data_IF_085439976373
#
_entry.id   IF_085439976373
#
_cell.length_a   1.000
_cell.length_b   1.000
_cell.length_c   1.000
_cell.angle_alpha   90.00
_cell.angle_beta   90.00
_cell.angle_gamma   90.00
#
_symmetry.space_group_name_H-M   'P 1'
#
loop_
_entity.id
_entity.type
_entity.pdbx_description
1 polymer ?
#
# COMPACT_ATOMS: atom_id res chain seq x y z
N UNK A 1 1.69 11.12 13.40
CA UNK A 1 1.32 12.57 12.43
C UNK A 1 1.79 14.00 13.41
N UNK A 2 1.73 14.04 14.23
CA UNK A 2 2.12 15.21 15.03
C UNK A 2 3.13 15.75 14.73
N UNK A 3 4.77 14.75 15.01
CA UNK A 3 6.38 14.78 14.83
C UNK A 3 6.53 14.75 13.43
N UNK A 4 5.41 14.18 12.46
CA UNK A 4 6.05 14.45 10.88
C UNK A 4 5.81 15.91 10.57
N UNK A 5 4.52 17.04 11.25
CA UNK A 5 4.08 18.04 10.26
C UNK A 5 5.12 19.61 11.58
N UNK A 6 5.24 18.78 12.76
CA UNK A 6 6.12 19.71 13.44
C UNK A 6 7.51 19.57 12.43
N UNK A 7 8.00 18.29 12.13
CA UNK A 7 9.38 18.36 11.70
C UNK A 7 9.00 19.06 9.94
N UNK A 8 8.21 19.13 9.31
CA UNK A 8 8.31 19.81 8.28
C UNK A 8 7.92 21.24 8.48
N UNK A 9 7.23 21.67 9.53
CA UNK A 9 6.84 22.98 9.80
C UNK A 9 8.48 23.54 10.23
N UNK A 10 9.27 23.27 10.93
CA UNK A 10 10.36 23.90 11.35
C UNK A 10 11.37 23.98 10.24
N UNK A 11 11.49 22.92 9.43
CA UNK A 11 12.20 23.23 7.92
C UNK A 11 11.74 23.97 7.24
N UNK A 12 10.37 24.45 6.80
CA UNK A 12 9.78 25.81 6.35
C UNK A 12 10.30 27.02 6.45
N UNK A 13 9.56 27.11 7.87
CA UNK A 13 10.64 28.58 8.69
C UNK A 13 11.59 28.46 8.94
N UNK A 14 12.86 27.91 8.56
CA UNK A 14 14.22 28.62 9.00
C UNK A 14 14.56 28.20 7.70
N UNK A 15 15.62 29.12 7.06
CA UNK A 15 16.07 28.96 5.87
C UNK A 15 16.96 28.13 5.98
N UNK A 16 17.68 28.28 6.98
CA UNK A 16 19.27 27.30 7.37
C UNK A 16 19.19 25.73 7.65
N UNK A 17 17.67 25.58 7.69
CA UNK A 17 17.66 24.02 7.67
C UNK A 17 17.42 23.52 6.24
N UNK A 18 18.20 22.39 5.92
CA UNK A 18 18.22 21.99 4.41
C UNK A 18 17.18 21.21 3.97
N UNK A 19 16.67 20.33 5.12
CA UNK A 19 15.65 19.29 5.19
C UNK A 19 15.42 18.54 6.37
N UNK A 20 15.03 17.28 6.54
CA UNK A 20 14.59 15.97 7.34
C UNK A 20 15.07 14.82 6.70
N UNK A 21 15.46 13.83 7.18
CA UNK A 21 15.22 12.26 7.05
C UNK A 21 13.79 11.88 7.56
N UNK A 22 13.30 11.39 6.83
CA UNK A 22 12.06 10.30 7.84
C UNK A 22 12.27 9.35 7.62
N UNK A 23 12.63 8.82 9.07
CA UNK A 23 12.65 7.31 9.61
C UNK A 23 11.31 6.45 10.22
N UNK A 24 10.92 5.71 8.85
CA UNK A 24 11.25 5.07 8.30
C UNK A 24 10.54 5.01 6.59
N UNK A 25 11.29 4.74 5.52
CA UNK A 25 10.27 4.56 4.43
C UNK A 25 9.33 3.34 4.38
N UNK A 26 10.12 2.66 4.62
CA UNK A 26 8.96 1.10 5.60
C UNK A 26 9.25 0.52 6.86
N UNK A 27 8.82 -0.25 7.08
CA UNK A 27 8.88 -1.37 8.23
C UNK A 27 9.73 -2.02 7.78
N UNK A 28 10.26 -2.85 9.36
CA UNK A 28 11.49 -3.16 9.13
C UNK A 28 11.36 -4.33 10.39
N UNK A 29 11.85 -5.44 10.38
CA UNK A 29 11.71 -6.67 11.58
C UNK A 29 13.04 -6.37 12.41
N UNK A 30 12.54 -6.67 13.72
CA UNK A 30 13.54 -6.46 15.23
C UNK A 30 13.93 -4.98 15.54
N UNK A 31 12.60 -4.17 15.68
CA UNK A 31 12.54 -2.81 16.19
C UNK A 31 10.99 -2.57 16.85
N UNK A 32 10.40 -3.70 17.58
CA UNK A 32 9.37 -3.88 18.04
C UNK A 32 8.70 -2.31 18.33
N UNK A 33 9.65 -1.52 19.32
CA UNK A 33 9.35 -0.50 20.08
C UNK A 33 8.11 0.35 19.87
N UNK A 34 7.48 0.87 20.63
CA UNK A 34 7.33 0.74 21.87
C UNK A 34 6.22 -0.21 22.24
N UNK A 35 6.08 -1.04 21.15
CA UNK A 35 5.10 -2.65 21.14
C UNK A 35 5.62 -3.80 21.87
N UNK A 36 5.27 -4.94 22.84
CA UNK A 36 6.25 -5.99 22.97
C UNK A 36 5.56 -6.81 21.93
N UNK A 37 5.48 -7.98 22.73
CA UNK A 37 5.71 -9.61 22.16
C UNK A 37 3.58 -9.10 21.92
N UNK A 38 3.33 -9.95 20.78
CA UNK A 38 3.48 -10.56 19.68
C UNK A 38 4.71 -9.92 18.23
N UNK A 39 4.39 -8.31 18.78
CA UNK A 39 5.37 -7.37 17.81
C UNK A 39 6.48 -7.91 17.71
N UNK A 40 6.93 -8.04 16.55
CA UNK A 40 7.99 -8.21 15.80
C UNK A 40 8.69 -7.63 14.60
N UNK A 41 8.42 -6.59 14.59
CA UNK A 41 8.61 -5.46 13.82
C UNK A 41 8.30 -3.69 14.00
N UNK A 42 8.34 -2.81 13.45
CA UNK A 42 8.51 -1.90 13.06
C UNK A 42 7.07 -1.04 12.89
N UNK A 43 6.19 -0.47 14.02
CA UNK A 43 5.14 0.22 12.97
C UNK A 43 5.10 1.68 12.57
N UNK A 44 6.45 2.31 12.41
CA UNK A 44 6.53 4.01 12.31
C UNK A 44 6.94 4.31 10.77
N UNK A 45 7.39 3.04 9.74
CA UNK A 45 7.50 3.32 8.49
C UNK A 45 6.38 3.80 8.07
N UNK A 46 6.49 4.34 7.30
CA UNK A 46 5.33 5.00 6.22
C UNK A 46 4.65 4.16 5.03
N UNK A 47 5.73 3.04 4.77
CA UNK A 47 4.78 1.74 3.96
C UNK A 47 5.16 0.58 5.67
N UNK A 48 4.24 -0.34 5.32
CA UNK A 48 4.72 -1.28 5.75
C UNK A 48 6.05 -2.39 5.01
N UNK A 49 6.08 -3.12 5.26
CA UNK A 49 7.09 -4.57 4.86
C UNK A 49 7.09 -5.60 3.34
N UNK A 50 5.67 -4.66 3.26
CA UNK A 50 5.42 -5.73 1.83
C UNK A 50 5.33 -4.48 0.93
N UNK A 51 5.81 -2.92 1.27
CA UNK A 51 5.39 -1.58 0.59
C UNK A 51 3.63 -1.06 0.45
N UNK A 52 3.36 -1.41 1.26
CA UNK A 52 1.60 -1.25 1.14
C UNK A 52 1.78 0.01 2.23
N UNK A 53 1.30 1.31 1.64
CA UNK A 53 0.98 2.26 1.98
C UNK A 53 -0.16 2.31 3.50
N UNK A 54 0.91 3.21 4.06
CA UNK A 54 -0.16 3.58 5.62
C UNK A 54 -0.26 5.01 5.06
N UNK A 55 -1.19 5.52 6.24
CA UNK A 55 -1.39 6.71 6.29
C UNK A 55 -0.35 8.09 6.68
N UNK A 56 0.34 7.39 6.99
CA UNK A 56 1.65 8.42 7.25
C UNK A 56 2.59 8.45 5.28
N UNK A 57 2.14 7.51 4.95
CA UNK A 57 2.75 7.63 3.15
C UNK A 57 1.92 8.96 2.23
N UNK A 58 0.99 8.99 2.87
CA UNK A 58 -0.19 10.10 2.29
C UNK A 58 -0.03 11.50 2.78
N UNK A 59 0.38 11.51 4.35
CA UNK A 59 0.48 12.85 5.25
C UNK A 59 2.05 13.59 4.05
N UNK A 60 3.09 12.49 4.21
CA UNK A 60 4.72 13.06 3.39
C UNK A 60 4.08 13.19 1.63
N UNK A 61 3.04 12.82 1.31
CA UNK A 61 2.69 13.17 0.09
C UNK A 61 2.20 14.00 -0.41
N UNK A 62 1.35 14.67 0.57
CA UNK A 62 0.67 16.23 0.58
C UNK A 62 1.48 17.44 1.30
N UNK A 63 2.71 17.06 1.66
CA UNK A 63 3.87 17.59 1.74
C UNK A 63 4.71 18.05 0.65
N UNK A 64 5.20 17.20 0.02
CA UNK A 64 6.11 16.99 -0.81
C UNK A 64 5.69 16.55 -2.38
N UNK A 65 3.96 17.33 -2.73
CA UNK A 65 3.67 17.32 -3.84
C UNK A 65 2.89 18.56 -4.01
N UNK A 66 2.97 19.43 -5.52
CA UNK A 66 2.27 20.61 -5.69
C UNK A 66 1.18 19.87 -5.98
N UNK A 67 1.10 18.42 -6.91
CA UNK A 67 -0.30 18.46 -7.35
C UNK A 67 -1.51 18.12 -6.01
N UNK A 68 -3.04 18.92 -6.15
CA UNK A 68 -4.17 18.53 -5.53
C UNK A 68 -4.10 17.04 -4.91
N UNK A 69 -4.27 17.06 -3.98
CA UNK A 69 -4.33 15.57 -3.41
C UNK A 69 -5.12 15.33 -2.08
N UNK A 70 -6.24 14.38 -1.52
CA UNK A 70 -6.61 14.67 -0.37
C UNK A 70 -6.74 13.03 0.10
N UNK A 71 -6.85 12.78 1.09
CA UNK A 71 -6.81 11.12 1.40
C UNK A 71 -7.55 11.12 2.60
N UNK A 72 -8.72 10.08 2.72
CA UNK A 72 -9.39 9.79 3.55
C UNK A 72 -8.73 9.04 4.56
N UNK A 73 -9.40 9.04 5.70
CA UNK A 73 -8.68 7.95 7.18
C UNK A 73 -9.54 8.01 8.08
N UNK A 74 -10.11 6.96 8.96
CA UNK A 74 -9.73 5.80 8.75
C UNK A 74 -10.33 4.60 7.40
N UNK A 75 -10.40 3.36 6.97
CA UNK A 75 -11.49 2.49 6.48
C UNK A 75 -13.08 3.10 6.64
N UNK A 76 -13.96 2.51 5.81
CA UNK A 76 -15.48 2.90 6.41
C UNK A 76 -15.68 1.61 6.64
N UNK A 77 -15.68 0.71 7.50
CA UNK A 77 -15.97 -0.75 7.89
C UNK A 77 -16.21 -0.96 9.41
N UNK A 78 -17.06 0.22 10.42
CA UNK A 78 -17.02 -0.65 11.90
C UNK A 78 -18.57 -0.87 12.10
N UNK A 79 -18.51 -1.00 13.52
CA UNK A 79 -19.95 -1.33 13.61
C UNK A 79 -21.00 -0.51 13.70
N UNK A 80 -22.23 -0.81 13.51
CA UNK A 80 -22.95 0.55 13.30
C UNK A 80 -23.32 1.06 14.72
N UNK A 81 -23.41 2.54 14.16
CA UNK A 81 -23.62 3.85 15.34
C UNK A 81 -22.26 4.29 16.05
N UNK A 82 -20.69 3.35 16.06
CA UNK A 82 -19.84 3.41 16.13
C UNK A 82 -19.34 5.06 15.73
N UNK A 83 -18.89 5.57 16.91
CA UNK A 83 -18.47 7.05 16.39
C UNK A 83 -17.05 6.82 16.28
N UNK A 84 -16.75 7.28 14.78
CA UNK A 84 -15.47 7.03 14.15
C UNK A 84 -14.78 8.67 14.02
N UNK A 85 -13.51 8.25 14.60
CA UNK A 85 -12.71 9.86 14.14
C UNK A 85 -12.04 9.63 13.02
N UNK A 86 -13.13 10.24 11.98
CA UNK A 86 -12.62 10.66 10.47
C UNK A 86 -11.65 11.56 10.33
N UNK A 87 -10.59 11.82 9.69
CA UNK A 87 -9.22 12.66 9.27
C UNK A 87 -8.79 12.35 7.95
N UNK A 88 -8.42 13.33 7.50
CA UNK A 88 -7.88 13.66 6.22
C UNK A 88 -6.70 14.49 6.35
N UNK A 89 -5.84 13.63 5.25
CA UNK A 89 -3.83 14.18 4.62
C UNK A 89 -4.54 15.15 3.42
N UNK A 90 -3.93 16.35 3.21
CA UNK A 90 -3.93 16.36 2.15
C UNK A 90 -3.27 18.28 2.03
N UNK A 91 -3.24 18.44 0.62
CA UNK A 91 -2.22 20.01 0.36
C UNK A 91 -3.55 21.27 0.06
N UNK A 92 -4.65 20.65 -0.19
CA UNK A 92 -5.74 21.64 -0.41
C UNK A 92 -5.77 22.69 1.08
N UNK A 93 -6.78 23.99 0.94
CA UNK A 93 -6.66 25.17 2.26
C UNK A 93 -8.33 25.08 2.87
N UNK A 94 -8.45 23.97 2.02
CA UNK A 94 -10.38 23.32 2.44
C UNK A 94 -10.26 21.62 2.05
N UNK A 95 -11.05 21.22 3.28
CA UNK A 95 -12.06 20.25 2.58
C UNK A 95 -13.34 19.82 3.36
N UNK A 96 -14.27 19.40 2.68
CA UNK A 96 -15.58 18.91 3.02
C UNK A 96 -15.78 17.48 3.07
N UNK A 97 -16.47 16.69 4.22
CA UNK A 97 -16.96 15.77 4.20
C UNK A 97 -17.94 15.61 3.84
N UNK A 98 -18.47 14.75 3.19
CA UNK A 98 -20.16 14.08 2.78
C UNK A 98 -20.03 12.39 3.36
N UNK A 99 -21.34 12.18 3.65
CA UNK A 99 -21.51 10.81 4.34
C UNK A 99 -22.99 10.51 3.43
N UNK A 100 -22.97 9.67 2.43
CA UNK A 100 -24.29 9.07 1.15
C UNK A 100 -24.37 10.35 0.97
N UNK A 101 -23.78 11.56 0.37
CA UNK A 101 -24.30 12.20 -0.53
C UNK A 101 -24.48 13.76 0.54
N UNK A 102 -24.51 13.66 1.98
CA UNK A 102 -24.85 14.74 2.36
C UNK A 102 -24.05 15.28 3.57
N UNK A 103 -23.50 16.75 3.44
CA UNK A 103 -22.47 17.71 3.96
C UNK A 103 -22.27 16.89 5.29
N UNK A 104 -21.06 16.76 5.86
CA UNK A 104 -21.41 17.10 7.01
C UNK A 104 -20.44 17.98 7.85
N UNK A 105 -20.04 18.88 6.28
CA UNK A 105 -19.31 20.25 6.85
C UNK A 105 -18.08 20.41 6.27
N UNK A 106 -17.50 21.62 5.78
CA UNK A 106 -16.43 21.89 5.20
C UNK A 106 -15.62 22.64 6.39
N UNK A 107 -14.25 22.75 6.47
CA UNK A 107 -13.11 23.00 7.23
C UNK A 107 -12.43 23.53 6.33
N UNK A 108 -11.62 24.29 7.09
CA UNK A 108 -10.36 25.06 6.71
C UNK A 108 -9.14 24.51 7.39
N UNK A 109 -8.34 24.54 6.48
CA UNK A 109 -7.11 23.56 6.89
C UNK A 109 -5.40 24.37 6.71
N UNK A 110 -5.16 24.62 8.07
CA UNK A 110 -3.83 25.22 7.44
C UNK A 110 -2.50 24.04 6.78
N UNK A 111 -1.61 24.43 6.24
CA UNK A 111 -0.65 24.03 6.18
C UNK A 111 0.09 22.85 6.44
N UNK A 112 0.44 22.68 7.77
CA UNK A 112 0.70 21.85 8.77
C UNK A 112 -0.31 21.13 9.81
N UNK A 113 -1.71 21.40 8.89
CA UNK A 113 -3.03 20.61 10.17
C UNK A 113 -3.40 19.36 9.27
N UNK A 114 -4.24 19.23 9.50
CA UNK A 114 -5.22 18.22 9.26
C UNK A 114 -6.69 18.60 9.23
N UNK A 115 -8.04 18.40 8.74
CA UNK A 115 -9.31 18.16 9.18
C UNK A 115 -9.62 17.02 9.60
N UNK A 116 -10.83 16.46 10.37
CA UNK A 116 -11.00 15.69 10.97
C UNK A 116 -12.95 15.76 12.01
N UNK A 117 -13.26 14.93 11.77
CA UNK A 117 -14.97 14.84 12.73
C UNK A 117 -15.18 13.75 12.83
N UNK A 118 -16.29 13.62 13.96
CA UNK A 118 -16.79 12.74 14.59
C UNK A 118 -17.93 12.45 13.65
N UNK A 119 -17.71 11.23 13.14
CA UNK A 119 -18.85 10.55 12.75
C UNK A 119 -19.38 9.47 13.18
N UNK A 120 -20.63 9.43 13.58
CA UNK A 120 -21.20 7.74 13.69
C UNK A 120 -21.39 6.88 12.49
N UNK A 121 -20.88 5.71 12.69
CA UNK A 121 -21.12 5.02 11.29
C UNK A 121 -22.22 4.99 11.23
N UNK A 122 -22.65 4.72 9.98
CA UNK A 122 -23.46 4.35 9.20
C UNK A 122 -23.09 3.63 7.31
N UNK A 123 -23.30 2.65 6.91
CA UNK A 123 -23.23 2.28 5.95
C UNK A 123 -23.39 3.21 4.91
N UNK A 124 -22.32 2.86 3.52
CA UNK A 124 -22.46 3.73 2.62
C UNK A 124 -20.98 4.57 2.08
N UNK A 125 -21.22 5.27 1.69
CA UNK A 125 -19.52 6.25 0.96
C UNK A 125 -19.54 7.47 1.84
N UNK A 126 -18.51 7.17 2.20
CA UNK A 126 -17.85 8.55 3.02
C UNK A 126 -17.09 9.31 1.49
N UNK A 127 -17.18 10.57 1.13
CA UNK A 127 -16.54 11.16 0.22
C UNK A 127 -16.12 12.89 0.62
N UNK A 128 -14.85 12.65 0.39
CA UNK A 128 -14.30 14.00 1.16
C UNK A 128 -13.87 14.99 -0.19
N UNK A 129 -13.55 16.13 -0.28
CA UNK A 129 -13.90 17.16 -1.42
C UNK A 129 -12.57 18.51 -0.90
N UNK A 130 -11.83 17.95 -1.16
CA UNK A 130 -10.76 19.46 -1.28
C UNK A 130 -10.61 20.29 -2.13
N UNK A 131 -10.33 21.71 -1.67
CA UNK A 131 -10.67 23.05 -2.20
C UNK A 131 -9.31 23.73 -2.11
N UNK A 132 -9.21 24.66 -3.12
CA UNK A 132 -7.96 25.67 -3.59
C UNK A 132 -8.42 27.30 -4.05
N UNK A 133 -8.70 28.17 -3.20
CA UNK A 133 -9.17 29.36 -3.47
C UNK A 133 -10.57 29.22 -3.80
N UNK A 134 -11.38 28.09 -2.83
CA UNK A 134 -12.94 28.11 -2.95
C UNK A 134 -13.19 27.14 -4.17
N UNK A 135 -12.85 26.78 -5.04
CA UNK A 135 -12.86 25.65 -6.06
C UNK A 135 -12.17 24.03 -5.98
N UNK A 136 -13.11 23.52 -5.90
CA UNK A 136 -13.26 22.21 -5.72
C UNK A 136 -11.38 21.56 -7.19
N UNK A 137 -10.91 20.60 -6.53
CA UNK A 137 -9.49 19.92 -6.66
C UNK A 137 -9.55 19.09 -7.26
N UNK A 138 -10.15 18.46 -5.97
CA UNK A 138 -9.29 16.46 -5.93
C UNK A 138 -10.46 16.01 -4.88
N UNK A 139 -10.81 14.61 -4.83
CA UNK A 139 -11.97 14.23 -3.74
C UNK A 139 -11.08 12.67 -3.82
N UNK A 140 -11.66 12.08 -2.88
CA UNK A 140 -11.40 10.81 -2.55
C UNK A 140 -12.43 10.30 -1.63
N UNK A 141 -12.82 8.89 -2.09
CA UNK A 141 -13.57 8.45 -1.95
C UNK A 141 -13.68 7.08 -0.81
N UNK A 142 -13.74 6.52 0.66
CA UNK A 142 -14.25 5.66 0.85
C UNK A 142 -15.68 4.48 0.85
N UNK A 143 -15.35 3.35 1.12
CA UNK A 143 -17.46 2.89 1.04
C UNK A 143 -17.21 1.84 1.77
N UNK A 144 -18.07 1.33 2.75
CA UNK A 144 -18.67 0.30 3.31
C UNK A 144 -18.61 -0.93 2.24
N UNK A 145 -17.51 -2.31 2.39
CA UNK A 145 -17.65 -3.57 1.75
C UNK A 145 -18.34 -3.86 2.61
N UNK A 146 -19.20 -5.21 2.12
CA UNK A 146 -19.48 -6.48 2.18
C UNK A 146 -18.36 -7.61 2.33
N UNK A 147 -19.03 -8.68 2.69
CA UNK A 147 -17.73 -9.41 2.66
C UNK A 147 -17.44 -9.97 1.73
N UNK A 148 -15.80 -10.42 1.95
CA UNK A 148 -15.23 -10.64 1.01
C UNK A 148 -15.72 -11.58 0.10
N UNK A 149 -15.51 -12.13 -1.15
CA UNK A 149 -15.92 -12.70 -2.27
C UNK A 149 -14.96 -12.81 -3.41
N UNK A 150 -14.16 -12.12 -3.51
CA UNK A 150 -13.22 -12.49 -5.10
C UNK A 150 -11.95 -11.75 -4.33
N UNK A 151 -10.72 -12.53 -4.88
CA UNK A 151 -9.36 -12.32 -4.67
C UNK A 151 -9.33 -11.32 -6.10
N UNK A 152 -8.06 -10.49 -5.74
CA UNK A 152 -7.80 -9.86 -7.12
C UNK A 152 -6.17 -9.19 -7.44
N UNK A 153 -5.38 -10.38 -7.94
CA UNK A 153 -4.08 -9.98 -8.11
C UNK A 153 -3.47 -8.66 -8.93
N UNK A 154 -2.45 -7.91 -8.68
CA UNK A 154 -2.13 -6.74 -8.94
C UNK A 154 -0.62 -6.98 -9.20
N UNK A 155 0.11 -7.58 -10.51
CA UNK A 155 1.31 -7.44 -10.58
C UNK A 155 2.02 -6.13 -10.17
N UNK A 156 3.00 -5.70 -9.95
CA UNK A 156 3.62 -4.83 -9.56
C UNK A 156 4.47 -4.34 -10.86
N UNK A 157 5.10 -5.15 -11.65
CA UNK A 157 5.99 -5.10 -13.42
C UNK A 157 5.13 -5.56 -14.40
N UNK A 158 4.79 -4.60 -15.10
CA UNK A 158 4.12 -5.19 -16.17
C UNK A 158 4.76 -6.32 -17.40
N UNK A 159 6.16 -6.44 -17.42
CA UNK A 159 6.89 -8.01 -17.40
C UNK A 159 7.96 -7.88 -16.72
N UNK A 160 8.77 -9.11 -16.96
CA UNK A 160 9.55 -9.56 -15.90
C UNK A 160 11.11 -9.73 -17.29
N UNK A 161 12.36 -9.28 -16.61
CA UNK A 161 13.65 -10.01 -17.74
C UNK A 161 13.34 -11.45 -17.22
N UNK A 162 13.69 -11.91 -18.82
CA UNK A 162 14.10 -13.35 -19.17
C UNK A 162 16.06 -13.66 -18.22
N UNK A 163 15.70 -13.96 -16.86
CA UNK A 163 16.43 -13.82 -16.46
C UNK A 163 16.75 -14.65 -15.05
N UNK A 164 17.42 -15.65 -14.66
CA UNK A 164 17.00 -16.21 -13.46
C UNK A 164 17.51 -15.38 -12.18
N UNK A 165 17.51 -13.89 -12.07
CA UNK A 165 17.66 -13.51 -11.00
C UNK A 165 16.69 -11.93 -11.32
N UNK A 166 15.87 -12.19 -11.86
CA UNK A 166 14.60 -11.16 -12.01
C UNK A 166 13.49 -12.12 -11.24
N UNK A 167 12.28 -10.91 -10.93
CA UNK A 167 11.38 -11.32 -9.80
C UNK A 167 9.99 -10.70 -9.99
N UNK A 168 9.08 -11.14 -9.86
CA UNK A 168 8.06 -10.10 -9.58
C UNK A 168 6.97 -10.04 -8.49
N UNK A 169 6.69 -9.08 -8.45
CA UNK A 169 6.15 -8.82 -6.84
C UNK A 169 4.36 -8.99 -7.21
N UNK A 170 3.40 -9.77 -6.63
CA UNK A 170 1.97 -9.64 -7.24
C UNK A 170 1.71 -9.46 -5.69
N UNK A 171 0.91 -7.63 -5.95
CA UNK A 171 0.15 -8.01 -4.55
C UNK A 171 -1.33 -8.31 -5.04
N UNK A 172 -2.15 -8.97 -4.01
CA UNK A 172 -3.03 -9.93 -3.56
C UNK A 172 -3.85 -8.82 -2.74
N UNK A 173 -5.38 -8.43 -2.99
CA UNK A 173 -6.79 -8.03 -2.53
C UNK A 173 -8.02 -8.48 -2.82
N UNK A 174 -8.76 -8.36 -2.06
CA UNK A 174 -9.92 -9.07 -1.53
C UNK A 174 -11.37 -8.14 -1.67
N UNK A 175 -12.37 -7.95 -2.62
CA UNK A 175 -13.25 -7.17 -2.74
C UNK A 175 -14.34 -8.44 -2.55
N UNK A 176 -15.57 -7.50 -2.22
CA UNK A 176 -17.39 -7.67 -2.17
C UNK A 176 -17.42 -7.93 -3.22
N UNK A 177 -19.31 -8.07 -3.21
CA UNK A 177 -19.78 -8.65 -4.54
C UNK A 177 -19.83 -7.02 -5.42
N UNK A 178 -19.67 -6.18 -5.06
CA UNK A 178 -19.81 -4.45 -5.87
C UNK A 178 -18.71 -4.23 -5.97
N UNK A 179 -17.48 -5.23 -5.94
CA UNK A 179 -16.20 -4.78 -6.69
C UNK A 179 -15.44 -3.66 -5.30
N UNK A 180 -15.87 -3.30 -4.05
CA UNK A 180 -14.78 -2.54 -2.74
C UNK A 180 -14.29 -3.18 -2.37
N UNK A 181 -12.95 -2.60 -2.36
CA UNK A 181 -12.31 -3.28 -1.05
C UNK A 181 -12.05 -4.11 0.22
N UNK A 182 -11.93 -4.90 0.62
CA UNK A 182 -12.35 -5.49 2.04
C UNK A 182 -11.27 -4.97 2.90
N UNK A 183 -11.37 -4.23 3.61
CA UNK A 183 -10.19 -3.69 4.67
C UNK A 183 -9.86 -4.56 5.61
N UNK A 184 -11.31 -4.97 6.31
CA UNK A 184 -11.05 -6.09 7.44
C UNK A 184 -11.34 -7.56 6.77
N UNK A 185 -10.87 -7.78 5.77
CA UNK A 185 -10.31 -9.38 5.87
C UNK A 185 -9.17 -10.13 5.98
N UNK A 186 -9.50 -10.91 6.39
CA UNK A 186 -7.74 -11.80 7.12
C UNK A 186 -7.55 -13.35 6.45
N UNK A 187 -8.49 -13.41 5.31
CA UNK A 187 -8.46 -14.96 5.10
C UNK A 187 -7.47 -15.48 4.53
N UNK A 188 -7.42 -16.68 4.89
CA UNK A 188 -5.19 -17.43 4.06
C UNK A 188 -5.75 -17.80 2.20
N UNK A 189 -4.76 -17.03 1.63
CA UNK A 189 -4.37 -17.68 0.48
C UNK A 189 -3.36 -18.40 0.32
N UNK A 190 -3.65 -19.26 -0.49
CA UNK A 190 -2.80 -20.02 -1.48
C UNK A 190 -2.90 -19.88 -2.66
N UNK A 191 -0.94 -19.91 -2.86
CA UNK A 191 -0.44 -19.61 -4.04
C UNK A 191 -0.13 -20.98 -4.98
N UNK A 192 -0.01 -20.60 -6.34
CA UNK A 192 0.82 -21.61 -7.18
C UNK A 192 1.36 -20.59 -8.10
N UNK A 193 2.66 -20.99 -8.39
CA UNK A 193 3.37 -20.33 -9.72
C UNK A 193 3.34 -20.94 -11.11
N UNK A 194 3.63 -20.29 -11.83
CA UNK A 194 3.94 -21.57 -13.19
C UNK A 194 4.90 -20.63 -14.03
N UNK A 195 6.22 -21.02 -14.58
CA UNK A 195 6.75 -20.45 -15.05
C UNK A 195 7.76 -19.79 -14.41
N UNK A 196 7.96 -19.75 -12.85
CA UNK A 196 8.39 -19.49 -12.04
C UNK A 196 8.46 -19.98 -10.88
N UNK A 197 9.31 -20.02 -9.73
CA UNK A 197 9.36 -20.47 -8.25
C UNK A 197 8.72 -19.19 -7.26
N UNK A 198 8.15 -19.07 -6.40
CA UNK A 198 7.68 -18.46 -4.79
C UNK A 198 8.64 -18.75 -4.22
N UNK A 199 9.47 -17.06 -3.85
CA UNK A 199 10.31 -16.96 -3.52
C UNK A 199 10.12 -16.84 -1.84
N UNK A 200 9.11 -15.74 -1.54
CA UNK A 200 8.54 -14.98 -0.45
C UNK A 200 7.29 -14.86 -0.61
N UNK A 201 6.17 -14.54 0.58
CA UNK A 201 5.05 -13.90 1.14
C UNK A 201 5.13 -13.11 2.29
N UNK A 202 3.88 -12.06 2.53
CA UNK A 202 4.20 -11.28 3.37
C UNK A 202 3.06 -10.68 3.30
N UNK A 203 2.84 -9.97 4.13
CA UNK A 203 1.34 -9.45 4.20
C UNK A 203 1.52 -7.72 5.27
N UNK A 204 2.37 -7.45 5.85
CA UNK A 204 2.82 -6.42 6.45
C UNK A 204 2.09 -6.35 7.56
N UNK A 205 1.84 -7.45 7.88
CA UNK A 205 1.42 -7.29 9.87
C UNK A 205 2.72 -7.43 10.30
N UNK A 206 3.01 -6.48 11.47
CA UNK A 206 4.15 -6.84 12.10
C UNK A 206 3.94 -7.77 13.84
N UNK A 207 2.65 -7.98 13.39
CA UNK A 207 2.07 -9.41 14.59
C UNK A 207 2.03 -10.31 14.31
N UNK A 208 2.47 -10.85 12.62
CA UNK A 208 2.87 -12.03 11.99
C UNK A 208 3.91 -12.50 12.11
N UNK A 209 3.52 -14.01 12.64
CA UNK A 209 5.14 -15.26 12.47
C UNK A 209 4.48 -16.34 11.90
N UNK A 210 4.02 -16.09 10.82
CA UNK A 210 3.68 -16.55 9.59
C UNK A 210 5.58 -17.04 9.26
N UNK A 211 5.58 -17.88 8.28
CA UNK A 211 7.01 -18.39 7.35
C UNK A 211 7.00 -17.13 6.57
N UNK A 212 8.15 -16.36 6.07
CA UNK A 212 8.11 -15.58 5.11
C UNK A 212 7.96 -16.81 3.71
N UNK A 213 9.17 -17.62 3.46
CA UNK A 213 8.98 -18.94 2.40
C UNK A 213 8.18 -20.04 2.83
N UNK A 214 6.84 -19.54 2.47
CA UNK A 214 5.53 -20.22 2.13
C UNK A 214 4.94 -20.35 0.89
N UNK A 215 3.89 -20.85 0.60
CA UNK A 215 2.81 -21.05 -0.27
C UNK A 215 2.10 -20.29 -0.28
N UNK A 216 1.53 -19.77 1.29
CA UNK A 216 0.21 -19.57 1.88
C UNK A 216 0.37 -18.23 2.57
N UNK A 217 -0.05 -17.42 2.73
CA UNK A 217 -0.13 -15.97 3.67
C UNK A 217 -1.63 -15.78 3.63
N UNK A 218 -2.22 -15.39 5.01
CA UNK A 218 -3.15 -14.39 5.49
C UNK A 218 -3.19 -13.35 4.96
N UNK A 219 -4.24 -12.72 4.73
CA UNK A 219 -4.52 -11.47 4.26
C UNK A 219 -4.53 -10.29 5.92
N UNK A 220 -4.05 -9.11 5.56
CA UNK A 220 -3.60 -8.51 6.93
C UNK A 220 -4.43 -7.04 6.14
N UNK A 221 -5.13 -6.23 6.91
CA UNK A 221 -6.18 -5.31 6.37
C UNK A 221 -6.57 -5.51 5.02
N UNK A 222 -6.95 -6.32 4.33
CA UNK A 222 -7.41 -7.25 3.30
C UNK A 222 -6.55 -7.13 1.77
N UNK A 223 -5.13 -7.39 2.54
CA UNK A 223 -3.80 -7.25 1.96
C UNK A 223 -3.03 -8.30 1.76
N UNK A 224 -2.46 -9.24 0.68
CA UNK A 224 -1.16 -9.68 1.18
C UNK A 224 0.05 -9.40 -0.33
N UNK A 225 0.84 -10.54 -0.37
CA UNK A 225 2.05 -10.01 -1.40
C UNK A 225 2.85 -11.39 -1.73
N UNK A 226 2.60 -12.20 -2.97
CA UNK A 226 3.69 -13.09 -2.87
C UNK A 226 4.59 -13.10 -4.26
N UNK A 227 6.38 -13.16 -3.77
CA UNK A 227 6.98 -13.08 -4.53
C UNK A 227 7.48 -14.04 -5.94
N UNK A 228 7.35 -13.97 -6.85
CA UNK A 228 7.61 -15.56 -7.38
C UNK A 228 9.06 -14.91 -8.84
N UNK A 229 10.47 -15.56 -8.39
CA UNK A 229 11.40 -15.26 -9.42
C UNK A 229 11.41 -16.02 -10.33
N UNK A 230 11.55 -15.79 -11.57
CA UNK A 230 11.21 -16.48 -13.15
C UNK A 230 12.27 -17.41 -13.10
N UNK A 231 11.60 -18.67 -13.83
CA UNK A 231 12.16 -19.51 -14.22
C UNK A 231 13.09 -19.51 -15.59
N UNK A 232 13.77 -19.80 -15.90
CA UNK A 232 15.27 -19.35 -17.02
C UNK A 232 14.52 -20.56 -18.27
N UNK A 233 14.29 -19.45 -19.09
CA UNK A 233 13.53 -19.26 -20.02
C UNK A 233 11.93 -19.85 -20.38
N UNK A 234 11.57 -19.00 -19.36
CA UNK A 234 10.06 -19.08 -19.28
C UNK A 234 9.45 -17.74 -19.85
N UNK A 235 8.69 -18.06 -21.04
CA UNK A 235 7.93 -17.01 -21.80
C UNK A 235 7.13 -16.11 -20.79
N UNK A 236 6.63 -16.92 -20.08
CA UNK A 236 5.32 -15.85 -18.61
C UNK A 236 5.87 -16.40 -17.15
N UNK A 237 5.31 -15.43 -16.27
CA UNK A 237 5.22 -16.01 -14.92
C UNK A 237 3.80 -15.99 -14.49
N UNK A 238 3.93 -16.86 -14.23
CA UNK A 238 1.31 -17.36 -13.63
C UNK A 238 1.80 -17.44 -12.58
N UNK A 239 0.66 -16.50 -11.76
CA UNK A 239 0.72 -16.70 -10.41
C UNK A 239 -1.24 -17.05 -10.48
N UNK A 240 -1.53 -17.91 -9.56
CA UNK A 240 -2.81 -18.28 -9.24
C UNK A 240 -2.97 -18.13 -7.60
N UNK A 241 -4.11 -17.45 -6.86
CA UNK A 241 -4.44 -17.41 -5.42
C UNK A 241 -5.74 -17.70 -5.91
N UNK A 242 -5.85 -18.83 -4.38
CA UNK A 242 -6.72 -19.42 -4.11
C UNK A 242 -7.25 -19.60 -2.76
N UNK A 243 -8.57 -19.55 -2.15
CA UNK A 243 -8.68 -19.53 -0.69
C UNK A 243 -10.12 -19.98 -0.34
N UNK A 244 -10.83 -20.76 0.50
CA UNK A 244 -11.64 -21.80 0.73
C UNK A 244 -12.78 -21.09 0.45
N UNK A 245 -13.15 -19.71 0.78
CA UNK A 245 -14.61 -18.99 0.36
C UNK A 245 -14.28 -17.59 -0.28
N UNK A 246 -13.38 -17.79 -1.39
CA UNK A 246 -13.56 -16.91 -1.85
C UNK A 246 -13.36 -17.29 -3.67
N UNK A 247 -13.82 -16.48 -4.45
CA UNK A 247 -13.27 -16.79 -6.18
C UNK A 247 -11.84 -16.76 -6.40
N UNK A 248 -11.09 -17.97 -6.63
CA UNK A 248 -10.06 -17.77 -6.89
C UNK A 248 -9.59 -16.42 -7.95
N UNK A 249 -8.13 -15.79 -8.58
CA UNK A 249 -7.58 -15.26 -9.37
C UNK A 249 -6.58 -16.07 -9.99
N UNK A 250 -5.95 -15.46 -11.23
CA UNK A 250 -4.74 -15.93 -12.28
C UNK A 250 -4.39 -14.62 -12.49
N UNK A 251 -2.93 -14.36 -12.20
CA UNK A 251 -2.62 -13.48 -13.26
C UNK A 251 -1.10 -13.49 -13.73
N UNK A 252 -0.47 -12.91 -15.17
CA UNK A 252 0.35 -13.68 -16.01
C UNK A 252 1.10 -11.94 -16.27
N UNK A 253 2.79 -12.28 -16.02
CA UNK A 253 3.46 -11.55 -16.42
C UNK A 253 4.43 -11.80 -17.28
N UNK A 254 4.03 -10.99 -18.27
CA UNK A 254 5.15 -11.38 -20.01
C UNK A 254 6.79 -10.93 -19.35
N UNK A 255 7.58 -12.44 -19.82
CA UNK A 255 8.71 -12.43 -19.89
C UNK A 255 9.28 -11.73 -21.33
N UNK A 256 10.54 -10.70 -20.74
CA UNK A 256 11.26 -10.23 -22.08
C UNK A 256 12.73 -10.29 -22.19
N UNK A 257 13.12 -10.34 -23.57
CA UNK A 257 14.33 -10.34 -23.18
C UNK A 257 15.32 -9.48 -22.83
N UNK A 258 16.61 -10.01 -22.12
CA UNK A 258 17.14 -8.56 -21.47
C UNK A 258 18.18 -8.12 -22.18
N UNK A 259 17.80 -7.38 -23.31
CA UNK A 259 18.62 -6.99 -24.42
C UNK A 259 20.48 -6.41 -23.67
N UNK A 260 20.35 -5.93 -22.39
CA UNK A 260 22.11 -5.89 -21.53
C UNK A 260 22.18 -6.53 -21.32
N UNK A 261 21.50 -8.23 -20.50
CA UNK A 261 22.57 -8.91 -20.42
C UNK A 261 23.37 -9.57 -21.80
N UNK A 262 23.40 -9.11 -22.81
CA UNK A 262 24.76 -9.67 -24.11
C UNK A 262 25.12 -8.79 -23.93
N UNK A 263 25.10 -7.77 -23.72
CA UNK A 263 26.37 -6.70 -24.09
C UNK A 263 27.31 -6.98 -22.70
N UNK A 264 26.88 -7.25 -21.18
CA UNK A 264 27.44 -7.45 -20.46
C UNK A 264 28.35 -8.61 -20.33
N UNK A 265 27.99 -9.80 -20.89
CA UNK A 265 28.42 -11.08 -21.49
C UNK A 265 29.43 -10.99 -22.58
N UNK A 266 29.54 -10.19 -22.86
CA UNK A 266 30.10 -9.98 -24.22
C UNK A 266 31.66 -9.44 -23.44
N UNK A 267 31.69 -8.27 -22.63
CA UNK A 267 32.18 -7.02 -21.98
C UNK A 267 32.96 -8.52 -20.89
N UNK A 268 32.45 -9.06 -20.28
CA UNK A 268 33.10 -9.94 -19.14
C UNK A 268 34.11 -10.87 -19.86
N UNK A 269 33.33 -11.31 -20.96
CA UNK A 269 34.60 -12.41 -22.14
C UNK A 269 36.00 -11.93 -22.57
N UNK A 270 35.61 -10.51 -22.73
CA UNK A 270 36.89 -9.86 -23.26
C UNK A 270 37.90 -9.89 -22.28
N UNK A 271 37.43 -9.39 -20.79
CA UNK A 271 38.68 -9.05 -19.68
C UNK A 271 38.43 -9.89 -18.92
N UNK A 272 38.14 -11.42 -18.82
CA UNK A 272 39.15 -12.70 -18.16
C UNK A 272 39.72 -13.57 -18.84
N UNK A 273 40.55 -13.09 -19.72
CA UNK A 273 41.35 -14.21 -20.29
C UNK A 273 42.94 -13.57 -19.64
N UNK A 274 43.04 -12.82 -18.37
CA UNK A 274 44.29 -12.34 -18.18
C UNK A 274 44.39 -13.27 -16.14
N UNK A 275 44.20 -14.14 -16.24
CA UNK A 275 45.27 -15.06 -15.09
C UNK A 275 43.77 -15.99 -14.85
#
# INVERSE_FOLDING_TARGET
GNTYRDGFKQVDIRPHIMGLFIWTGFDYRGEPTPFEWPSIGTQFGIMDTCGFKKDAFYLNKAFFTDEPMIHILPHWNFAYGEEVHVMTHTNCSEAELFLNGKSLGKKNIDKYDMADWFVPFEKGTLKMVGYIDGKEVCSDEVSTANSAKKIVITPQNEFVYDSCDDAVIFNISVIDENGVSVPTADNLIKFTADGGEIIGVGNGNPNSHEADKAEERHLFNGLCQVIVRQSDGAENVTVTATSDELESATATVKSVANENKKIFITFSNKHFLCR
#
